data_IF_863456975203
#
_entry.id   IF_863456975203
#
_cell.length_a   1.000
_cell.length_b   1.000
_cell.length_c   1.000
_cell.angle_alpha   90.00
_cell.angle_beta   90.00
_cell.angle_gamma   90.00
#
_symmetry.space_group_name_H-M   'P 1'
#
loop_
_entity.id
_entity.type
_entity.pdbx_description
1 polymer ?
#
# COMPACT_ATOMS: atom_id res chain seq x y z
N UNK A 1 3.26 -24.20 13.05
CA UNK A 1 3.18 -23.29 11.79
C UNK A 1 3.85 -24.12 10.67
N UNK A 2 2.66 -24.85 9.87
CA UNK A 2 3.73 -25.69 8.75
C UNK A 2 4.28 -25.45 7.86
N UNK A 3 5.63 -25.34 7.33
CA UNK A 3 6.05 -25.19 6.37
C UNK A 3 6.12 -25.59 4.94
N UNK A 4 5.64 -24.21 4.62
CA UNK A 4 5.24 -24.59 2.81
C UNK A 4 6.77 -24.31 2.30
N UNK A 5 6.99 -25.40 1.49
CA UNK A 5 7.85 -25.34 0.92
C UNK A 5 8.40 -24.58 -0.62
N UNK A 6 9.29 -23.87 -0.11
CA UNK A 6 9.70 -22.98 -1.01
C UNK A 6 9.55 -21.22 -0.84
N UNK A 7 8.65 -21.47 0.42
CA UNK A 7 8.50 -20.17 1.35
C UNK A 7 9.32 -19.68 2.44
N UNK A 8 9.61 -18.26 2.48
CA UNK A 8 10.12 -17.61 3.07
C UNK A 8 9.02 -16.67 4.23
N UNK A 9 8.88 -16.91 5.06
CA UNK A 9 7.69 -15.74 5.99
C UNK A 9 8.91 -14.72 6.46
N UNK A 10 8.26 -13.57 6.51
CA UNK A 10 9.04 -12.66 7.37
C UNK A 10 7.64 -12.08 8.41
N UNK A 11 8.36 -12.12 9.94
CA UNK A 11 7.48 -11.21 10.93
C UNK A 11 7.51 -10.53 10.83
N UNK A 12 6.64 -9.37 11.50
CA UNK A 12 6.72 -8.26 12.02
C UNK A 12 7.79 -8.15 12.54
N UNK A 13 9.15 -6.86 12.65
CA UNK A 13 10.20 -6.81 13.46
C UNK A 13 11.01 -7.82 12.81
N UNK A 14 10.85 -8.83 11.97
CA UNK A 14 11.89 -9.39 11.88
C UNK A 14 12.30 -9.17 10.33
N UNK A 15 13.60 -9.28 10.53
CA UNK A 15 14.98 -8.58 9.03
C UNK A 15 15.12 -10.53 8.51
N UNK A 16 15.16 -10.60 7.50
CA UNK A 16 15.43 -11.76 6.87
C UNK A 16 16.48 -11.07 5.17
N UNK A 17 17.63 -11.87 5.18
CA UNK A 17 18.24 -11.42 3.50
C UNK A 17 17.90 -12.31 2.97
N UNK A 18 18.04 -12.28 1.69
CA UNK A 18 17.48 -13.46 0.16
C UNK A 18 18.12 -12.75 -1.09
N UNK A 19 18.75 -13.39 -1.46
CA UNK A 19 19.01 -12.89 -2.86
C UNK A 19 19.78 -11.34 -2.74
N UNK A 20 20.54 -10.83 -1.79
CA UNK A 20 20.88 -9.93 -2.00
C UNK A 20 20.19 -8.95 -1.55
N UNK A 21 18.67 -8.76 -1.22
CA UNK A 21 17.65 -8.07 -0.65
C UNK A 21 17.55 -8.58 0.90
N UNK A 22 17.27 -7.01 1.90
CA UNK A 22 17.41 -7.43 2.70
C UNK A 22 16.12 -7.04 2.98
N UNK A 23 15.07 -7.84 3.65
CA UNK A 23 13.68 -7.50 4.00
C UNK A 23 13.57 -7.39 5.64
N UNK A 24 12.82 -6.29 5.95
CA UNK A 24 11.98 -6.26 7.37
C UNK A 24 10.67 -6.03 7.39
N UNK A 25 9.87 -7.17 8.00
CA UNK A 25 8.65 -7.04 8.09
C UNK A 25 8.28 -5.56 9.41
N UNK A 26 7.18 -4.92 8.62
CA UNK A 26 6.72 -3.83 9.41
C UNK A 26 5.35 -3.74 10.12
N UNK A 27 4.87 -3.34 10.56
CA UNK A 27 3.12 -3.09 10.95
C UNK A 27 2.79 -2.38 9.84
N UNK A 28 1.06 -3.11 10.14
CA UNK A 28 0.28 -2.57 8.77
C UNK A 28 -1.28 -2.84 9.57
N UNK A 29 -1.78 -1.65 9.98
CA UNK A 29 -2.90 -1.62 10.58
C UNK A 29 -3.72 -0.52 10.43
N UNK A 30 -4.80 -0.22 10.95
CA UNK A 30 -6.17 0.61 11.03
C UNK A 30 -6.75 0.68 11.85
N UNK A 31 -6.57 2.02 13.11
CA UNK A 31 -7.48 1.96 14.23
C UNK A 31 -8.83 1.05 14.19
N UNK A 32 -9.49 0.99 13.06
CA UNK A 32 -11.21 0.72 13.31
C UNK A 32 -10.98 -0.57 11.93
N UNK A 33 -11.60 -1.75 11.58
CA UNK A 33 -11.94 -2.03 10.49
C UNK A 33 -11.44 -3.39 10.48
N UNK A 34 -11.04 -3.90 9.50
CA UNK A 34 -10.19 -5.38 9.25
C UNK A 34 -8.69 -5.55 9.88
N UNK A 35 -8.14 -4.62 9.37
CA UNK A 35 -6.60 -4.51 9.55
C UNK A 35 -5.68 -4.16 11.31
N UNK A 36 -6.00 -5.34 11.82
CA UNK A 36 -5.55 -5.84 13.38
C UNK A 36 -4.38 -5.16 13.40
N UNK A 37 -4.04 -4.91 14.49
CA UNK A 37 -2.22 -4.45 14.61
C UNK A 37 -1.60 -5.74 15.18
N UNK A 38 -0.33 -5.82 14.40
CA UNK A 38 0.30 -7.39 15.08
C UNK A 38 -0.26 -8.44 13.56
N UNK A 39 -1.19 -7.97 12.62
CA UNK A 39 -2.11 -9.42 11.90
C UNK A 39 -1.70 -8.83 10.30
N UNK A 40 -1.46 -7.10 10.15
CA UNK A 40 -1.38 -6.87 9.40
C UNK A 40 0.62 -6.72 9.29
N UNK A 41 1.11 -6.58 7.79
CA UNK A 41 2.68 -6.53 7.45
C UNK A 41 2.81 -6.07 6.38
N UNK A 42 3.30 -4.86 5.91
CA UNK A 42 4.20 -3.83 5.53
C UNK A 42 5.62 -4.68 5.00
N UNK A 43 6.39 -3.65 4.07
CA UNK A 43 7.77 -4.24 4.22
C UNK A 43 8.91 -3.34 4.23
N UNK A 44 9.86 -3.48 4.77
CA UNK A 44 10.73 -2.03 4.66
C UNK A 44 11.83 -3.33 3.41
N UNK A 45 12.49 -2.45 2.28
CA UNK A 45 13.06 -3.77 1.50
C UNK A 45 14.50 -2.91 1.17
N UNK A 46 15.30 -3.92 1.37
CA UNK A 46 17.03 -2.70 1.71
C UNK A 46 17.44 -3.60 0.07
N UNK A 47 17.93 -2.71 -0.90
CA UNK A 47 18.57 -3.64 -2.27
C UNK A 47 19.34 -2.18 -2.88
N UNK A 48 20.55 -2.78 -3.21
CA UNK A 48 21.26 -1.68 -3.82
C UNK A 48 21.74 -0.42 -3.21
N UNK A 49 21.51 -0.47 -1.85
CA UNK A 49 21.61 0.66 -0.71
C UNK A 49 20.43 1.76 -1.74
N UNK A 50 19.26 0.93 -1.95
CA UNK A 50 17.95 1.56 -2.23
C UNK A 50 17.00 1.27 -0.96
N UNK A 51 16.21 2.16 -0.08
CA UNK A 51 15.38 1.41 0.66
C UNK A 51 13.96 1.78 -0.13
N UNK A 52 13.19 0.78 -0.29
CA UNK A 52 11.84 0.47 -0.59
C UNK A 52 10.87 0.49 0.74
N UNK A 53 10.20 1.24 0.94
CA UNK A 53 8.99 1.20 2.03
C UNK A 53 7.30 0.06 1.36
N UNK A 54 6.85 -0.60 1.36
CA UNK A 54 5.66 -0.90 0.87
C UNK A 54 5.05 -1.40 2.25
N UNK A 55 3.84 -0.32 2.62
CA UNK A 55 3.33 0.01 3.74
C UNK A 55 2.43 -1.61 4.00
N UNK A 56 1.80 -2.40 2.91
CA UNK A 56 0.50 -2.79 2.59
C UNK A 56 -0.50 -2.06 3.05
N UNK A 57 -1.62 -2.43 3.56
CA UNK A 57 -3.10 -2.18 3.69
C UNK A 57 -3.31 -1.50 5.18
N UNK A 58 -2.78 0.06 5.27
CA UNK A 58 -2.80 0.65 6.77
C UNK A 58 -3.20 2.35 6.95
N UNK A 59 -3.51 2.66 7.76
CA UNK A 59 -3.20 4.14 7.71
C UNK A 59 -1.74 4.51 8.40
N UNK A 60 -1.65 6.01 8.96
CA UNK A 60 -0.74 6.69 9.10
C UNK A 60 -0.68 6.07 10.96
N UNK A 61 0.79 5.39 11.26
CA UNK A 61 0.47 4.59 12.13
C UNK A 61 1.97 5.27 12.98
N UNK A 62 2.94 5.18 14.16
CA UNK A 62 3.46 5.91 14.73
C UNK A 62 4.88 5.19 14.31
N UNK A 63 4.18 3.67 13.93
CA UNK A 63 6.16 2.96 13.17
C UNK A 63 6.40 3.46 12.26
N UNK A 64 5.65 4.43 11.64
CA UNK A 64 6.24 5.09 10.20
C UNK A 64 7.50 6.60 10.90
N UNK A 65 7.19 6.98 12.02
CA UNK A 65 8.44 7.88 12.49
C UNK A 65 9.99 7.40 12.36
N UNK A 66 9.57 6.16 12.57
CA UNK A 66 11.12 5.72 12.49
C UNK A 66 11.96 5.04 11.53
N UNK A 67 10.73 5.35 9.89
CA UNK A 67 11.04 5.27 8.68
C UNK A 67 12.51 6.41 8.66
N UNK A 68 13.54 5.71 8.09
CA UNK A 68 14.25 7.00 7.51
C UNK A 68 15.11 6.78 6.55
N UNK A 69 15.01 7.86 5.47
CA UNK A 69 15.89 7.87 4.28
C UNK A 69 14.97 6.93 3.06
N UNK A 70 14.29 6.95 3.04
CA UNK A 70 13.22 6.06 1.78
C UNK A 70 13.48 6.77 0.67
N UNK A 71 13.43 5.61 -0.60
CA UNK A 71 13.98 6.71 -1.58
C UNK A 71 12.68 6.10 -2.07
N UNK A 72 11.20 5.23 -2.18
CA UNK A 72 10.43 5.17 -2.73
C UNK A 72 9.44 4.31 -1.36
N UNK A 73 8.30 5.19 -1.24
CA UNK A 73 7.08 4.56 -0.34
C UNK A 73 6.21 4.43 -1.39
N UNK A 74 5.69 3.16 -1.23
CA UNK A 74 4.34 2.69 -1.69
C UNK A 74 3.11 2.75 -0.60
N UNK A 75 2.11 3.48 -1.00
CA UNK A 75 0.89 3.28 0.51
C UNK A 75 -0.54 3.29 -0.18
N UNK A 76 -1.18 2.97 0.55
CA UNK A 76 -2.58 2.82 -0.04
C UNK A 76 -3.19 4.06 0.26
N UNK A 77 -4.08 4.15 -1.06
CA UNK A 77 -4.66 6.01 -0.47
C UNK A 77 -6.53 5.67 -0.05
N UNK A 78 -6.92 5.29 0.12
CA UNK A 78 -8.47 4.59 0.51
C UNK A 78 -9.35 2.99 0.26
N UNK A 79 -9.79 3.09 1.16
CA UNK A 79 -10.51 1.66 1.15
C UNK A 79 -12.25 1.98 1.04
N UNK A 80 -12.86 0.44 1.19
CA UNK A 80 -14.65 0.56 1.16
C UNK A 80 -14.33 0.86 2.79
N UNK A 81 -13.81 0.66 4.03
CA UNK A 81 -14.53 0.59 5.25
C UNK A 81 -14.41 2.09 5.77
N UNK A 82 -14.07 2.65 4.96
CA UNK A 82 -13.66 4.01 5.30
C UNK A 82 -12.43 4.25 6.70
N UNK A 83 -11.45 3.26 6.48
CA UNK A 83 -10.18 2.83 7.64
C UNK A 83 -9.05 3.31 7.14
N UNK A 84 -8.88 3.61 5.86
CA UNK A 84 -7.52 4.21 4.90
C UNK A 84 -8.57 5.32 4.61
N UNK A 85 -7.78 6.34 4.88
CA UNK A 85 -8.07 8.05 4.37
C UNK A 85 -7.03 8.68 3.66
N UNK A 86 -7.32 9.12 2.78
CA UNK A 86 -6.50 10.19 1.73
C UNK A 86 -5.77 11.06 2.40
N UNK A 87 -6.48 11.54 3.13
CA UNK A 87 -5.84 12.70 4.88
C UNK A 87 -4.82 12.10 5.44
N UNK A 88 -4.87 11.02 5.64
CA UNK A 88 -3.94 10.12 6.89
C UNK A 88 -2.53 10.09 5.94
N UNK A 89 -2.65 9.66 5.33
CA UNK A 89 -1.41 8.89 4.42
C UNK A 89 -1.17 10.26 3.74
N UNK A 90 -1.75 11.01 3.47
CA UNK A 90 -1.00 12.57 2.80
C UNK A 90 -0.03 13.00 4.07
N UNK A 91 -0.45 12.66 5.14
CA UNK A 91 0.27 13.46 6.59
C UNK A 91 1.33 12.25 6.97
N UNK A 92 1.41 10.93 6.48
CA UNK A 92 2.12 9.44 6.23
C UNK A 92 3.57 9.75 5.61
N UNK A 93 2.66 10.31 4.26
CA UNK A 93 3.91 10.59 2.79
C UNK A 93 5.09 11.59 3.66
N UNK A 94 4.29 12.61 4.07
CA UNK A 94 5.01 13.91 4.25
C UNK A 94 5.79 13.72 6.26
N UNK A 95 5.40 12.89 6.68
CA UNK A 95 6.30 12.40 7.82
C UNK A 95 7.69 11.55 7.47
N UNK A 96 7.32 10.25 6.21
CA UNK A 96 8.37 9.57 6.18
C UNK A 96 9.32 10.14 5.03
N UNK A 97 8.92 11.18 4.08
CA UNK A 97 9.69 12.13 3.69
C UNK A 97 10.32 11.17 2.43
N UNK A 98 10.10 10.17 1.81
CA UNK A 98 10.65 9.54 0.32
C UNK A 98 10.49 10.59 -0.62
N UNK A 99 11.81 10.00 -1.20
CA UNK A 99 12.22 11.11 -2.86
C UNK A 99 10.86 10.31 -3.42
N UNK A 100 10.43 9.34 -3.60
CA UNK A 100 9.41 8.73 -4.63
C UNK A 100 8.34 8.49 -4.03
N UNK A 101 7.04 8.82 -4.05
CA UNK A 101 5.88 8.38 -3.32
C UNK A 101 5.43 7.69 -4.57
N UNK A 102 4.48 6.48 -4.76
CA UNK A 102 3.56 5.68 -5.29
C UNK A 102 2.47 4.93 -4.73
N UNK A 103 1.07 6.13 -5.15
CA UNK A 103 -0.45 6.09 -4.30
C UNK A 103 -0.81 4.64 -4.77
N UNK A 104 -1.03 3.45 -4.34
CA UNK A 104 -2.37 2.35 -4.99
C UNK A 104 -3.15 1.81 -3.54
N UNK A 105 -4.06 0.71 -3.59
CA UNK A 105 -5.07 0.46 -3.02
C UNK A 105 -6.30 1.78 -2.99
N UNK A 106 -6.26 1.65 -4.74
CA UNK A 106 -7.60 2.66 -4.91
C UNK A 106 -8.35 2.34 -6.36
N UNK A 107 -9.41 2.67 -6.29
CA UNK A 107 -10.38 2.33 -7.80
C UNK A 107 -10.40 3.76 -8.43
N UNK A 108 -9.36 4.00 -10.00
CA UNK A 108 -9.12 4.84 -10.87
C UNK A 108 -10.69 5.54 -11.04
N UNK A 109 -11.75 6.56 -11.20
CA UNK A 109 -12.23 7.17 -11.26
C UNK A 109 -13.42 6.78 -12.22
N UNK A 110 -12.38 6.42 -13.85
CA UNK A 110 -13.22 5.83 -15.02
C UNK A 110 -13.16 4.55 -14.83
N UNK A 111 -12.63 3.57 -13.92
CA UNK A 111 -13.15 2.06 -13.97
C UNK A 111 -15.12 1.91 -13.58
N UNK A 112 -15.46 0.88 -13.66
CA UNK A 112 -16.82 0.64 -14.28
C UNK A 112 -16.98 -0.18 -12.54
N UNK A 113 -18.12 0.45 -11.22
CA UNK A 113 -18.16 -0.33 -10.00
C UNK A 113 -18.49 -2.10 -10.38
N UNK A 114 -17.90 -2.53 -8.99
CA UNK A 114 -17.65 -3.48 -9.12
C UNK A 114 -19.13 -4.32 -9.13
N UNK A 115 -19.35 -5.54 -9.94
CA UNK A 115 -20.49 -6.13 -10.07
C UNK A 115 -20.42 -7.43 -9.41
N UNK A 116 -21.49 -7.89 -8.49
CA UNK A 116 -21.92 -9.19 -7.60
C UNK A 116 -22.21 -10.02 -8.65
N UNK A 117 -21.93 -11.05 -9.65
CA UNK A 117 -22.85 -12.04 -9.77
C UNK A 117 -23.35 -13.23 -9.18
N UNK A 118 -24.48 -13.27 -9.11
CA UNK A 118 -25.23 -13.79 -8.47
C UNK A 118 -24.66 -15.58 -7.79
N UNK A 119 -24.29 -15.49 -6.73
CA UNK A 119 -23.57 -16.41 -5.61
C UNK A 119 -22.24 -16.69 -5.35
N UNK A 120 -21.52 -15.18 -5.34
CA UNK A 120 -20.35 -14.81 -5.15
C UNK A 120 -20.64 -14.32 -3.80
N UNK A 121 -20.40 -14.82 -2.55
CA UNK A 121 -20.43 -14.11 -1.13
C UNK A 121 -19.06 -13.37 -1.23
N UNK A 122 -17.47 -13.45 -2.06
CA UNK A 122 -16.86 -12.57 -2.00
C UNK A 122 -16.27 -13.26 -3.63
N UNK A 123 -16.11 -12.04 -3.75
CA UNK A 123 -16.22 -11.57 -5.43
C UNK A 123 -14.22 -11.68 -5.35
N UNK A 124 -13.66 -11.71 -6.45
CA UNK A 124 -12.04 -11.68 -6.69
C UNK A 124 -11.95 -9.45 -7.21
N UNK A 125 -13.02 -9.27 -7.15
CA UNK A 125 -12.84 -8.17 -7.85
C UNK A 125 -12.15 -7.19 -6.75
N UNK A 126 -10.91 -7.07 -6.67
CA UNK A 126 -10.76 -6.07 -5.76
C UNK A 126 -11.11 -4.61 -5.55
N UNK A 127 -12.09 -4.12 -6.64
CA UNK A 127 -12.60 -3.10 -6.53
C UNK A 127 -13.56 -2.90 -5.29
N UNK A 128 -14.19 -3.66 -5.05
CA UNK A 128 -15.07 -4.11 -3.51
C UNK A 128 -14.50 -3.70 -2.36
N UNK A 129 -12.98 -3.80 -2.22
CA UNK A 129 -12.53 -3.44 -0.95
C UNK A 129 -11.71 -1.95 -0.96
N UNK A 130 -11.46 -1.37 -2.13
CA UNK A 130 -10.98 0.27 -2.65
C UNK A 130 -12.80 0.91 -2.89
N UNK A 131 -11.87 2.38 -2.95
CA UNK A 131 -13.34 3.61 -3.71
C UNK A 131 -12.83 4.23 -4.83
N UNK A 132 -13.18 4.98 -5.24
CA UNK A 132 -13.06 5.87 -6.38
C UNK A 132 -12.05 6.48 -5.72
N UNK A 133 -10.76 7.10 -6.25
CA UNK A 133 -10.14 7.94 -6.20
C UNK A 133 -9.03 8.58 -7.16
N UNK A 134 -9.05 9.90 -7.20
CA UNK A 134 -8.14 10.08 -8.77
C UNK A 134 -6.57 10.48 -7.98
N UNK A 135 -5.82 10.03 -8.13
CA UNK A 135 -4.67 9.79 -7.16
C UNK A 135 -3.70 11.18 -7.59
N UNK A 136 -4.21 11.86 -8.93
CA UNK A 136 -3.98 13.59 -9.50
C UNK A 136 -4.38 14.37 -8.83
N UNK A 137 -5.14 14.23 -7.56
CA UNK A 137 -5.62 14.69 -6.65
C UNK A 137 -4.56 15.23 -5.26
N UNK A 138 -3.83 14.37 -5.32
CA UNK A 138 -2.68 14.24 -4.21
C UNK A 138 -1.44 15.25 -4.82
N UNK A 139 -1.31 15.54 -6.08
CA UNK A 139 0.12 16.51 -5.99
C UNK A 139 0.25 17.58 -5.59
N UNK A 140 -1.07 18.55 -5.74
CA UNK A 140 -0.79 19.79 -5.01
C UNK A 140 -0.49 19.69 -3.30
N UNK A 141 -0.79 18.21 -2.65
CA UNK A 141 0.17 18.61 -1.28
C UNK A 141 1.35 18.32 -1.28
N UNK A 142 1.77 17.67 -2.19
CA UNK A 142 3.51 17.38 -2.38
C UNK A 142 4.37 18.43 -3.06
N UNK A 143 3.90 19.49 -3.62
CA UNK A 143 4.41 20.94 -4.11
C UNK A 143 5.31 21.56 -3.51
N UNK A 144 6.38 21.53 -3.47
CA UNK A 144 7.56 22.13 -2.95
C UNK A 144 8.10 20.98 -1.68
N UNK A 145 8.16 20.09 -1.31
CA UNK A 145 8.21 19.04 -0.29
C UNK A 145 9.57 18.57 -0.40
N UNK A 146 9.55 18.40 -2.07
CA UNK A 146 10.66 17.29 -3.12
C UNK A 146 10.22 15.98 -2.98
N UNK A 147 9.35 15.48 -2.74
CA UNK A 147 8.65 14.41 -2.86
C UNK A 147 8.40 14.47 -4.49
N UNK A 148 8.60 13.48 -5.08
CA UNK A 148 7.83 13.07 -6.13
C UNK A 148 6.92 11.76 -6.11
N UNK A 149 5.79 12.40 -6.94
CA UNK A 149 4.37 11.43 -6.52
C UNK A 149 4.70 10.81 -8.24
N UNK A 150 4.55 9.57 -8.83
CA UNK A 150 4.33 8.13 -9.53
C UNK A 150 3.14 7.99 -9.57
N UNK A 151 2.08 8.05 -10.53
CA UNK A 151 0.62 7.57 -10.67
C UNK A 151 1.10 6.51 -11.48
N UNK A 152 0.91 5.30 -11.20
CA UNK A 152 1.21 3.87 -12.23
C UNK A 152 -0.09 4.24 -13.20
N UNK A 153 0.13 3.96 -14.33
CA UNK A 153 -0.70 3.69 -15.43
C UNK A 153 -1.65 2.25 -15.44
N UNK A 154 -2.17 1.88 -15.71
CA UNK A 154 -2.97 0.83 -16.14
C UNK A 154 -2.68 0.39 -17.43
N UNK A 155 -1.58 -0.97 -17.76
CA UNK A 155 -1.23 -1.75 -18.73
C UNK A 155 -2.04 -2.20 -19.82
N UNK A 156 -3.00 -2.94 -18.89
CA UNK A 156 -3.92 -3.94 -19.32
C UNK A 156 -5.38 -2.91 -20.39
N UNK A 157 -5.71 -2.97 -21.15
CA UNK A 157 -7.25 -2.23 -21.11
C UNK A 157 -8.06 -3.40 -21.01
N UNK A 158 -9.68 -2.73 -20.25
CA UNK A 158 -10.54 -3.38 -19.89
C UNK A 158 -11.19 -4.76 -20.64
N UNK A 159 -10.74 -6.14 -20.37
CA UNK A 159 -11.84 -7.13 -21.57
C UNK A 159 -13.20 -6.88 -21.34
N UNK A 160 -13.25 -6.56 -22.66
CA UNK A 160 -15.35 -6.94 -22.82
C UNK A 160 -15.93 -7.70 -22.60
N UNK A 161 -15.42 -8.87 -22.16
CA UNK A 161 -15.62 -10.34 -22.21
C UNK A 161 -15.47 -11.17 -20.95
N UNK A 162 -16.53 -10.90 -20.12
CA UNK A 162 -17.10 -12.29 -18.83
C UNK A 162 -18.37 -12.35 -19.08
#
# INVERSE_FOLDING_TARGET
MQDIKGVRTVKIGQTIELAGVKITGTEAYTPRGFHIKGEGCGFLMEINRQRIYFSGDTTKTKEMEELNGIDCAILPICDNTYTIKTEDIIEAVKMIEPKLFIPVHFTPPDEPDPVVKEGMFATKDPRFFTRKEDPKSLLPFFEGTGIEVAILKKLVKPRNDF
#
